data_IF_707005214790
#
_entry.id   IF_707005214790
#
_cell.length_a   1.000
_cell.length_b   1.000
_cell.length_c   1.000
_cell.angle_alpha   90.00
_cell.angle_beta   90.00
_cell.angle_gamma   90.00
#
_symmetry.space_group_name_H-M   'P 1'
#
loop_
_entity.id
_entity.type
_entity.pdbx_description
1 polymer ?
#
# COMPACT_ATOMS: atom_id res chain seq x y z
N UNK A 1 -5.92 7.09 -1.60
CA UNK A 1 -5.70 6.02 -0.88
C UNK A 1 -7.32 5.94 -0.22
N UNK A 2 -7.63 4.80 -0.36
CA UNK A 2 -9.17 4.76 0.58
C UNK A 2 -9.09 5.08 2.48
N UNK A 3 -10.10 5.99 2.53
CA UNK A 3 -9.87 6.29 3.94
C UNK A 3 -10.41 4.85 5.17
N UNK A 4 -9.67 4.76 6.29
CA UNK A 4 -10.03 3.51 6.88
C UNK A 4 -8.83 2.34 6.72
N UNK A 5 -8.20 2.72 5.73
CA UNK A 5 -7.08 1.56 5.27
C UNK A 5 -6.07 1.97 6.30
N UNK A 6 -5.56 0.64 6.29
CA UNK A 6 -3.65 0.69 6.76
C UNK A 6 -2.93 1.52 6.45
N UNK A 7 -2.97 1.03 5.16
CA UNK A 7 -2.22 2.26 4.51
C UNK A 7 -2.20 3.68 4.37
N UNK A 8 -3.76 4.06 4.35
CA UNK A 8 -3.57 5.50 4.90
C UNK A 8 -3.57 5.81 5.99
N UNK A 9 -3.86 4.88 6.67
CA UNK A 9 -3.51 5.33 8.45
C UNK A 9 -1.77 5.42 8.82
N UNK A 10 -1.09 4.91 7.69
CA UNK A 10 0.17 4.81 7.57
C UNK A 10 0.82 6.38 7.69
N UNK A 11 0.10 6.40 6.53
CA UNK A 11 0.78 7.56 5.70
C UNK A 11 0.00 8.90 6.19
N UNK A 12 -0.52 9.12 7.17
CA UNK A 12 -1.44 10.22 7.93
C UNK A 12 -2.30 10.92 6.28
N UNK A 13 -2.29 10.71 5.41
CA UNK A 13 -3.10 11.56 4.45
C UNK A 13 -3.81 10.09 3.12
N UNK A 14 -4.91 10.71 2.74
CA UNK A 14 -5.53 10.15 1.66
C UNK A 14 -4.53 10.29 0.19
N UNK A 15 -3.89 11.45 0.13
CA UNK A 15 -3.42 11.95 -1.07
C UNK A 15 -1.61 11.50 -1.33
N UNK A 16 -0.80 10.74 -1.77
CA UNK A 16 0.27 10.78 -1.67
C UNK A 16 1.15 10.52 -2.89
N UNK A 17 2.19 10.91 -3.39
CA UNK A 17 3.12 11.11 -4.51
C UNK A 17 4.55 9.79 -4.36
N UNK A 18 4.59 8.86 -4.57
CA UNK A 18 5.32 8.14 -4.89
C UNK A 18 6.33 7.46 -6.15
N UNK A 19 7.38 7.48 -6.10
CA UNK A 19 8.46 7.01 -6.99
C UNK A 19 8.42 4.90 -8.27
N UNK A 20 7.85 5.15 -9.23
CA UNK A 20 7.75 3.68 -10.00
C UNK A 20 8.16 3.48 -10.84
N UNK A 21 9.12 2.21 -10.98
CA UNK A 21 9.78 2.10 -12.25
C UNK A 21 9.38 0.65 -12.63
N UNK A 22 8.08 0.88 -13.13
CA UNK A 22 7.72 -0.57 -14.06
C UNK A 22 7.10 -0.42 -15.05
N UNK A 23 6.42 -1.49 -16.02
CA UNK A 23 5.57 -1.28 -17.00
C UNK A 23 4.24 -2.70 -16.89
N UNK A 24 4.38 -3.26 -16.19
CA UNK A 24 3.13 -4.04 -15.85
C UNK A 24 2.31 -3.59 -14.60
N UNK A 25 1.14 -3.04 -15.16
CA UNK A 25 0.14 -2.83 -14.23
C UNK A 25 -1.28 -4.12 -13.47
N UNK A 26 -1.77 -4.01 -12.87
CA UNK A 26 -3.10 -5.08 -12.15
C UNK A 26 -3.74 -5.19 -13.85
N UNK A 27 -4.23 -6.31 -13.60
CA UNK A 27 -5.11 -6.33 -14.84
C UNK A 27 -6.59 -6.24 -14.25
N UNK A 28 -6.97 -4.82 -14.43
CA UNK A 28 -8.61 -4.45 -14.35
C UNK A 28 -9.55 -5.44 -14.23
N UNK A 29 -9.68 -6.58 -15.29
CA UNK A 29 -10.20 -7.52 -15.77
C UNK A 29 -10.64 -8.86 -14.24
N UNK A 30 -9.85 -8.55 -13.40
CA UNK A 30 -9.57 -9.65 -12.01
C UNK A 30 -9.49 -8.93 -10.92
N UNK A 31 -9.96 -7.90 -10.74
CA UNK A 31 -10.33 -6.50 -9.50
C UNK A 31 -11.20 -7.56 -8.51
N UNK A 32 -12.02 -7.94 -9.43
CA UNK A 32 -13.39 -8.27 -8.69
C UNK A 32 -13.19 -10.08 -8.28
N UNK A 33 -12.01 -10.38 -8.83
CA UNK A 33 -11.74 -11.76 -8.20
C UNK A 33 -10.76 -11.61 -7.37
N UNK A 34 -9.97 -10.57 -7.23
CA UNK A 34 -8.83 -10.15 -6.07
C UNK A 34 -9.71 -9.77 -5.13
N UNK A 35 -11.03 -9.26 -5.20
CA UNK A 35 -11.28 -8.79 -3.64
C UNK A 35 -12.14 -9.94 -3.08
N UNK A 36 -12.42 -10.78 -4.05
CA UNK A 36 -12.70 -11.89 -3.65
C UNK A 36 -12.45 -12.94 -2.79
N UNK A 37 -10.48 -12.72 -2.86
CA UNK A 37 -9.88 -13.41 -2.57
C UNK A 37 -8.80 -13.05 -0.91
N UNK A 38 -9.79 -11.57 -0.83
CA UNK A 38 -9.84 -10.76 0.90
C UNK A 38 -8.71 -10.08 0.59
N UNK A 39 -8.04 -9.99 -0.79
CA UNK A 39 -7.32 -8.02 -1.12
C UNK A 39 -8.14 -7.50 -1.17
N UNK A 40 -7.75 -6.14 -0.41
CA UNK A 40 -8.18 -4.72 -0.66
C UNK A 40 -7.14 -3.92 -1.16
N UNK A 41 -7.72 -3.49 -2.45
CA UNK A 41 -7.29 -2.19 -3.08
C UNK A 41 -7.37 -0.99 -1.90
N UNK A 42 -6.44 -0.44 -1.60
CA UNK A 42 -5.99 0.79 -0.59
C UNK A 42 -6.00 2.10 -1.36
N UNK A 43 -5.47 2.13 -2.17
CA UNK A 43 -4.85 2.75 -3.14
C UNK A 43 -4.81 2.43 -4.63
N UNK A 44 -5.04 3.49 -5.16
CA UNK A 44 -5.57 3.69 -7.28
C UNK A 44 -4.91 5.40 -7.62
N UNK A 45 -4.34 5.23 -8.70
CA UNK A 45 -4.41 6.21 -9.37
C UNK A 45 -5.16 7.30 -9.70
N UNK A 46 -4.83 8.80 -9.33
CA UNK A 46 -6.08 9.69 -9.29
C UNK A 46 -7.20 9.38 -10.57
N UNK A 47 -6.88 8.70 -11.43
CA UNK A 47 -7.88 8.68 -12.25
C UNK A 47 -8.80 7.26 -12.09
N UNK A 48 -8.27 6.69 -11.15
CA UNK A 48 -8.80 5.03 -10.01
C UNK A 48 -8.32 4.11 -11.27
N UNK A 49 -7.79 4.28 -12.59
CA UNK A 49 -7.73 3.32 -13.31
C UNK A 49 -6.23 2.30 -13.03
N UNK A 50 -5.74 2.72 -12.33
CA UNK A 50 -4.21 1.97 -12.09
C UNK A 50 -4.65 1.37 -10.16
N UNK A 51 -3.80 0.37 -10.21
CA UNK A 51 -3.99 -0.31 -8.65
C UNK A 51 -2.35 -0.18 -8.15
N UNK A 52 -2.42 1.16 -6.72
CA UNK A 52 -0.96 1.36 -6.50
C UNK A 52 -0.66 0.73 -5.44
N UNK A 53 -1.65 0.60 -4.53
CA UNK A 53 -1.83 -0.13 -3.16
C UNK A 53 -2.53 -0.95 -2.76
N UNK A 54 -2.53 -2.34 -2.52
CA UNK A 54 -3.05 -3.08 -1.59
C UNK A 54 -2.87 -4.21 -0.35
N UNK A 55 -3.84 -4.11 0.33
CA UNK A 55 -4.05 -4.60 1.55
C UNK A 55 -4.87 -5.77 1.77
N UNK A 56 -4.22 -6.78 2.99
CA UNK A 56 -5.47 -7.81 3.57
C UNK A 56 -5.65 -7.53 5.19
N UNK A 57 -6.76 -7.92 5.56
CA UNK A 57 -7.24 -7.28 7.15
C UNK A 57 -7.17 -8.98 7.65
N UNK A 58 -6.55 -10.04 7.41
CA UNK A 58 -6.41 -11.17 7.53
C UNK A 58 -5.21 -11.54 8.25
N UNK A 59 -4.34 -10.10 8.28
CA UNK A 59 -2.64 -10.18 8.78
C UNK A 59 -2.66 -9.00 9.58
N UNK A 60 -1.88 -8.70 10.60
CA UNK A 60 -1.94 -7.45 11.44
C UNK A 60 -0.92 -6.78 10.09
N UNK A 61 -0.07 -7.17 9.47
CA UNK A 61 0.18 -6.10 8.48
C UNK A 61 0.63 -6.72 7.23
N UNK A 62 -0.16 -6.66 6.05
CA UNK A 62 -0.43 -6.88 4.92
C UNK A 62 -0.37 -5.85 3.77
N UNK A 63 0.93 -5.03 3.61
CA UNK A 63 0.67 -4.05 2.70
C UNK A 63 1.38 -4.26 1.12
N UNK A 64 1.12 -4.18 0.04
CA UNK A 64 2.22 -4.01 -0.87
C UNK A 64 1.70 -2.81 -2.12
N UNK A 65 2.53 -2.46 -2.40
CA UNK A 65 2.66 -1.34 -3.55
C UNK A 65 3.36 -1.37 -4.72
N UNK A 66 2.91 -1.09 -5.91
CA UNK A 66 3.70 -1.04 -7.44
C UNK A 66 4.68 -0.24 -6.95
N UNK A 67 4.79 1.00 -6.68
CA UNK A 67 5.91 1.94 -6.25
C UNK A 67 7.01 1.41 -5.46
N UNK A 68 7.86 1.92 -5.25
CA UNK A 68 9.16 2.25 -4.85
C UNK A 68 9.29 3.43 -3.49
N UNK A 69 8.80 2.98 -2.45
CA UNK A 69 8.53 3.43 -1.46
C UNK A 69 10.21 3.85 -0.87
N UNK A 70 11.11 3.04 -1.23
CA UNK A 70 12.76 2.66 -0.73
C UNK A 70 13.53 4.05 -1.23
N UNK A 71 13.02 4.59 -1.91
CA UNK A 71 13.68 5.75 -2.67
C UNK A 71 13.15 6.86 -1.94
N UNK A 72 12.13 7.12 -1.27
CA UNK A 72 11.85 8.22 -1.00
C UNK A 72 12.24 8.41 0.77
N UNK A 73 12.46 7.06 1.71
CA UNK A 73 13.12 6.51 2.77
C UNK A 73 14.47 7.08 3.15
N UNK A 74 15.05 8.11 4.28
CA UNK A 74 15.62 8.38 5.00
C UNK A 74 16.31 7.93 5.97
N UNK A 75 17.37 8.42 6.68
CA UNK A 75 17.79 7.79 8.00
C UNK A 75 17.36 8.57 9.15
N UNK A 76 17.04 9.57 9.19
CA UNK A 76 16.29 10.78 9.69
C UNK A 76 14.75 10.84 9.77
N UNK A 77 14.08 9.62 8.41
CA UNK A 77 12.79 10.36 8.10
C UNK A 77 12.60 8.83 7.60
N UNK A 78 12.22 8.01 8.14
CA UNK A 78 11.76 6.54 7.63
C UNK A 78 10.32 6.93 6.92
N UNK A 79 10.56 6.07 5.84
CA UNK A 79 9.13 6.13 4.86
C UNK A 79 8.14 5.78 6.19
N UNK A 80 6.85 5.58 5.83
CA UNK A 80 6.04 5.14 6.82
C UNK A 80 5.80 3.91 7.23
N UNK A 81 5.47 3.19 5.51
CA UNK A 81 5.42 1.17 5.03
C UNK A 81 6.86 0.96 5.66
N UNK A 82 7.85 1.26 5.79
CA UNK A 82 8.58 0.53 6.72
C UNK A 82 8.36 0.71 8.53
N UNK A 83 8.73 1.93 8.70
CA UNK A 83 8.31 2.43 10.05
C UNK A 83 7.22 1.12 10.79
N UNK A 84 5.95 1.38 10.00
CA UNK A 84 4.71 0.65 10.33
C UNK A 84 5.12 -1.06 10.46
N UNK A 85 5.76 -1.49 9.00
CA UNK A 85 6.24 -2.61 9.24
C UNK A 85 6.99 -3.03 10.18
N UNK A 86 8.13 -2.35 10.98
CA UNK A 86 8.48 -2.75 11.49
C UNK A 86 8.06 -2.85 12.99
N UNK A 87 6.67 -1.55 13.27
CA UNK A 87 6.33 -1.64 14.33
C UNK A 87 5.67 -2.96 14.82
N UNK A 88 4.73 -3.22 13.55
CA UNK A 88 4.12 -4.75 13.67
C UNK A 88 4.63 -5.99 13.69
N UNK A 89 6.04 -5.93 13.11
CA UNK A 89 7.03 -7.20 13.79
C UNK A 89 7.12 -6.85 14.87
N UNK A 90 7.30 -5.92 15.70
CA UNK A 90 7.90 -5.66 17.28
C UNK A 90 6.34 -6.62 17.90
N UNK A 91 5.62 -5.71 17.79
CA UNK A 91 3.78 -6.07 18.46
C UNK A 91 3.67 -7.41 18.58
N UNK A 92 3.94 -8.42 17.38
CA UNK A 92 3.85 -9.74 16.90
C UNK A 92 5.11 -10.67 17.89
N UNK A 93 5.30 -10.28 18.78
CA UNK A 93 6.93 -10.73 19.46
C UNK A 93 5.71 -11.53 20.88
#
# INVERSE_FOLDING_TARGET
>A
MVDGTLTAELYETTDVVERHRHRYEVNQKFIDQIKKGGIIVSGSSPDGKLVEFVESSDNDFFVATQAHPEFKSRPFRSHPLFAGLIKAMRSNK
#
